data_IF_564012043148
#
_entry.id   IF_564012043148
#
_cell.length_a   1.000
_cell.length_b   1.000
_cell.length_c   1.000
_cell.angle_alpha   90.00
_cell.angle_beta   90.00
_cell.angle_gamma   90.00
#
_symmetry.space_group_name_H-M   'P 1'
#
loop_
_entity.id
_entity.type
_entity.pdbx_description
1 polymer ?
#
# COMPACT_ATOMS: atom_id res chain seq x y z
N UNK A 1 -11.05 -12.83 -15.04
CA UNK A 1 -9.89 -11.73 -15.34
C UNK A 1 -9.67 -10.46 -14.35
N UNK A 2 -10.68 -9.97 -13.86
CA UNK A 2 -10.55 -8.88 -12.96
C UNK A 2 -9.14 -8.85 -12.01
N UNK A 3 -9.23 -9.69 -11.32
CA UNK A 3 -8.04 -10.16 -10.31
C UNK A 3 -6.43 -10.15 -10.93
N UNK A 4 -6.40 -10.82 -11.79
CA UNK A 4 -4.89 -10.73 -12.40
C UNK A 4 -5.05 -9.55 -13.37
N UNK A 5 -5.93 -8.32 -13.68
CA UNK A 5 -5.44 -7.13 -14.30
C UNK A 5 -5.39 -6.41 -12.67
N UNK A 6 -5.84 -6.25 -11.74
CA UNK A 6 -5.83 -5.66 -10.55
C UNK A 6 -4.39 -6.43 -10.08
N UNK A 7 -4.18 -7.82 -9.95
CA UNK A 7 -2.71 -7.77 -9.39
C UNK A 7 -1.54 -6.94 -10.39
N UNK A 8 -1.97 -6.51 -11.55
CA UNK A 8 -0.76 -6.44 -12.68
C UNK A 8 -0.49 -4.75 -12.46
N UNK A 9 -1.96 -4.12 -12.15
CA UNK A 9 -1.98 -2.69 -11.73
C UNK A 9 -1.25 -2.17 -10.49
N UNK A 10 -1.70 -3.19 -9.30
CA UNK A 10 -0.73 -2.89 -8.10
C UNK A 10 0.37 -3.23 -7.93
N UNK A 11 1.17 -4.30 -8.88
CA UNK A 11 1.83 -4.57 -9.21
C UNK A 11 2.96 -3.19 -9.44
N UNK A 12 2.50 -2.37 -10.54
CA UNK A 12 3.12 -1.29 -11.28
C UNK A 12 3.13 -0.37 -10.59
N UNK A 13 2.02 -0.24 -10.20
CA UNK A 13 1.95 0.88 -8.65
C UNK A 13 3.26 0.51 -7.35
N UNK A 14 3.27 -0.43 -7.35
CA UNK A 14 4.11 -0.67 -6.29
C UNK A 14 5.89 -1.14 -6.37
N UNK A 15 6.07 -1.28 -8.15
CA UNK A 15 7.29 -1.20 -8.18
C UNK A 15 7.73 0.64 -8.42
N UNK A 16 6.57 1.47 -9.04
CA UNK A 16 6.78 3.15 -9.18
C UNK A 16 6.80 3.40 -7.21
N UNK A 17 6.32 3.13 -6.27
CA UNK A 17 6.26 3.64 -5.46
C UNK A 17 7.34 3.05 -4.56
N UNK A 18 8.61 1.44 -4.58
CA UNK A 18 9.36 1.62 -3.99
C UNK A 18 10.55 1.93 -5.12
N UNK A 19 10.88 2.37 -6.54
CA UNK A 19 11.39 3.04 -6.75
C UNK A 19 11.69 4.57 -6.16
N UNK A 20 10.41 5.28 -6.16
CA UNK A 20 10.62 6.46 -5.46
C UNK A 20 10.75 6.88 -3.85
N UNK A 21 10.18 5.52 -3.20
CA UNK A 21 10.58 5.56 -2.09
C UNK A 21 12.10 5.40 -1.46
N UNK A 22 12.81 4.27 -2.70
CA UNK A 22 14.30 4.57 -2.68
C UNK A 22 14.86 5.51 -2.57
N UNK A 23 14.61 6.31 -3.32
CA UNK A 23 15.17 7.67 -3.46
C UNK A 23 14.54 8.13 -2.38
N UNK A 24 13.90 8.84 -2.00
CA UNK A 24 13.29 9.47 -0.47
C UNK A 24 14.71 8.67 0.56
N UNK A 25 14.33 7.76 0.88
CA UNK A 25 15.53 7.08 1.70
C UNK A 25 16.40 7.39 1.48
N UNK A 26 17.43 7.06 0.22
CA UNK A 26 18.76 7.75 -0.09
C UNK A 26 19.02 9.30 0.30
N UNK A 27 17.69 10.20 0.13
CA UNK A 27 17.70 11.70 0.78
C UNK A 27 17.56 12.04 1.93
N UNK A 28 17.72 10.87 2.75
CA UNK A 28 17.52 10.53 4.06
C UNK A 28 15.94 10.62 4.52
N UNK A 29 15.05 10.71 3.90
CA UNK A 29 13.75 10.96 4.35
C UNK A 29 13.34 9.18 4.52
N UNK A 30 11.53 8.80 5.18
CA UNK A 30 11.48 8.18 5.38
C UNK A 30 11.64 6.81 4.67
N UNK A 31 11.67 5.50 5.28
CA UNK A 31 11.74 4.70 4.68
C UNK A 31 10.31 4.32 4.46
N UNK A 32 9.19 4.26 5.04
CA UNK A 32 8.07 4.07 5.31
C UNK A 32 7.65 3.35 3.79
N UNK A 33 7.64 4.54 2.92
CA UNK A 33 7.07 4.74 1.62
C UNK A 33 7.95 3.16 0.54
N UNK A 34 8.68 2.52 0.66
CA UNK A 34 9.42 1.65 0.84
C UNK A 34 8.76 0.34 1.13
N UNK A 35 8.66 0.34 2.51
CA UNK A 35 8.50 -0.55 3.28
C UNK A 35 6.73 -0.87 2.73
N UNK A 36 5.71 0.40 2.68
CA UNK A 36 4.60 0.32 2.02
C UNK A 36 4.39 -0.42 0.60
N UNK A 37 5.37 -0.07 0.03
CA UNK A 37 5.68 -0.65 -1.85
C UNK A 37 5.97 -2.42 -1.05
N UNK A 38 6.67 -3.08 -0.62
CA UNK A 38 6.86 -4.09 -0.56
C UNK A 38 5.94 -5.21 -0.02
N UNK A 39 4.80 -4.48 0.78
CA UNK A 39 3.73 -4.98 1.04
C UNK A 39 3.09 -4.78 -0.10
N UNK A 40 2.88 -3.96 -0.73
CA UNK A 40 1.39 -3.85 -1.83
C UNK A 40 1.84 -4.82 -2.89
N UNK A 41 3.36 -5.27 -2.93
CA UNK A 41 3.82 -5.82 -4.13
C UNK A 41 3.49 -7.58 -3.64
N UNK A 42 3.80 -7.65 -2.14
CA UNK A 42 3.42 -9.03 -1.60
C UNK A 42 2.07 -9.12 -1.97
N UNK A 43 0.47 -8.17 -1.77
CA UNK A 43 -0.70 -7.85 -1.55
C UNK A 43 -0.37 -8.29 -3.79
N UNK A 44 0.20 -7.82 -4.76
CA UNK A 44 -0.59 -7.97 -5.75
C UNK A 44 -0.02 -9.15 -6.69
N UNK A 45 0.75 -10.09 -5.47
CA UNK A 45 1.18 -11.27 -5.65
C UNK A 45 0.45 -12.43 -5.41
N UNK A 46 -0.42 -12.14 -4.14
CA UNK A 46 -1.34 -12.87 -3.76
C UNK A 46 -2.65 -12.87 -4.80
N UNK A 47 -2.85 -11.59 -4.89
CA UNK A 47 -4.27 -11.46 -5.39
C UNK A 47 -4.13 -12.03 -6.99
N UNK A 48 -2.96 -11.80 -7.44
CA UNK A 48 -2.86 -12.70 -8.90
C UNK A 48 -3.00 -14.44 -8.70
N UNK A 49 -1.98 -14.75 -7.51
CA UNK A 49 -2.48 -15.67 -7.03
C UNK A 49 -4.05 -16.03 -6.25
N UNK A 50 -4.62 -15.44 -6.26
CA UNK A 50 -5.90 -15.38 -5.91
C UNK A 50 -6.48 -16.18 -4.24
N UNK A 51 -5.55 -15.66 -3.77
CA UNK A 51 -5.52 -16.14 -2.16
C UNK A 51 -6.09 -15.48 -1.51
N UNK A 52 -7.23 -16.12 -0.58
CA UNK A 52 -7.82 -14.83 0.31
C UNK A 52 -6.88 -14.23 1.79
N UNK A 53 -6.02 -15.05 1.47
CA UNK A 53 -4.85 -13.75 2.22
C UNK A 53 -4.55 -12.31 1.92
N UNK A 54 -4.46 -12.79 0.68
CA UNK A 54 -4.37 -10.93 0.33
C UNK A 54 -4.74 -9.66 0.86
N UNK A 55 -6.14 -10.01 1.11
CA UNK A 55 -6.70 -9.20 2.15
C UNK A 55 -6.56 -9.02 3.89
N UNK A 56 -5.75 -10.33 4.23
CA UNK A 56 -5.72 -9.94 5.35
C UNK A 56 -4.11 -9.37 5.50
N UNK A 57 -3.19 -9.39 4.72
CA UNK A 57 -2.20 -8.77 4.41
C UNK A 57 -2.47 -7.43 4.15
N UNK A 58 -3.06 -7.05 3.11
CA UNK A 58 -3.68 -5.68 2.95
C UNK A 58 -4.18 -4.96 4.37
N UNK A 59 -5.30 -5.61 4.59
CA UNK A 59 -5.37 -5.40 5.88
C UNK A 59 -4.83 -4.81 7.45
N UNK A 60 -3.47 -5.95 7.58
CA UNK A 60 -2.29 -5.51 8.67
C UNK A 60 -1.32 -4.21 7.87
N UNK A 61 -1.22 -4.11 6.49
CA UNK A 61 -0.60 -2.99 6.23
C UNK A 61 -1.55 -1.53 6.10
N UNK A 62 -2.42 -1.95 6.15
CA UNK A 62 -3.70 -0.42 6.52
C UNK A 62 -3.02 -0.11 8.08
N UNK A 63 -3.40 -1.02 9.03
CA UNK A 63 -2.50 -0.28 10.20
C UNK A 63 -1.18 0.05 10.55
N UNK A 64 -0.55 -0.87 9.90
CA UNK A 64 1.13 0.00 9.93
C UNK A 64 0.71 1.00 9.64
N UNK A 65 0.39 1.14 8.16
CA UNK A 65 0.39 2.26 7.45
C UNK A 65 -0.52 4.09 8.80
N UNK A 66 -1.20 3.33 9.21
CA UNK A 66 -2.53 4.22 10.16
C UNK A 66 -1.19 4.81 11.42
N UNK A 67 -0.50 3.68 11.75
CA UNK A 67 0.38 3.72 13.17
C UNK A 67 1.60 4.77 12.54
N UNK A 68 2.38 4.57 11.15
CA UNK A 68 3.58 5.46 10.97
C UNK A 68 2.41 6.97 10.25
N UNK A 69 1.62 7.02 9.81
CA UNK A 69 1.43 8.41 9.94
C UNK A 69 1.16 9.28 11.06
N UNK A 70 0.49 8.45 12.42
CA UNK A 70 0.02 8.64 13.59
C UNK A 70 1.55 9.52 14.30
N UNK A 71 2.84 8.68 13.84
CA UNK A 71 3.92 8.45 13.99
C UNK A 71 4.94 9.54 13.77
N UNK A 72 4.60 10.29 12.32
CA UNK A 72 5.47 11.24 11.51
C UNK A 72 4.37 12.32 11.51
N UNK A 73 2.91 12.64 11.68
CA UNK A 73 1.72 13.93 11.49
C UNK A 73 1.30 14.12 12.65
N UNK A 74 1.44 12.81 13.73
CA UNK A 74 0.42 13.11 14.94
C UNK A 74 -1.02 13.13 14.51
N UNK A 75 -1.61 13.76 15.18
CA UNK A 75 -3.17 13.86 15.35
C UNK A 75 -3.79 14.86 14.32
N UNK A 76 -2.73 15.25 13.09
CA UNK A 76 -3.21 16.70 12.18
C UNK A 76 -4.08 15.77 11.01
N UNK A 77 -5.32 15.85 11.14
CA UNK A 77 -5.91 14.95 10.21
C UNK A 77 -5.70 15.84 8.72
N UNK A 78 -5.31 16.48 8.38
CA UNK A 78 -4.90 17.42 7.42
C UNK A 78 -3.85 16.26 6.68
N UNK A 79 -3.02 16.25 7.16
CA UNK A 79 -1.71 15.53 6.67
C UNK A 79 -1.69 13.66 6.41
N UNK A 80 -3.16 13.38 6.88
CA UNK A 80 -3.91 12.23 7.05
C UNK A 80 -4.01 11.60 5.68
N UNK A 81 -5.17 12.60 4.91
CA UNK A 81 -5.70 12.30 3.97
C UNK A 81 -4.33 12.28 2.53
N UNK A 82 -3.61 12.62 2.24
CA UNK A 82 -2.30 12.42 1.07
C UNK A 82 -2.26 11.44 1.69
N UNK A 83 -1.56 10.54 2.68
CA UNK A 83 -0.86 9.60 3.10
C UNK A 83 -1.48 8.23 2.87
N UNK A 84 -2.79 7.99 3.42
CA UNK A 84 -3.83 7.28 3.36
C UNK A 84 -4.99 7.06 2.44
N UNK A 85 -5.29 8.11 1.96
CA UNK A 85 -6.53 8.17 1.05
C UNK A 85 -6.35 6.78 -0.29
N UNK A 86 -5.26 6.82 -0.85
CA UNK A 86 -4.94 5.90 -2.02
C UNK A 86 -4.77 4.29 -1.55
N UNK A 87 -4.13 4.21 -0.56
CA UNK A 87 -4.11 3.32 -0.44
C UNK A 87 -5.52 2.26 0.38
N UNK A 88 -6.17 3.63 1.32
CA UNK A 88 -7.99 3.22 1.36
C UNK A 88 -8.89 2.82 0.49
N UNK A 89 -8.20 3.30 -0.84
CA UNK A 89 -9.57 3.07 -1.85
C UNK A 89 -9.38 1.71 -2.47
N UNK A 90 -7.23 1.53 -2.49
CA UNK A 90 -7.28 0.27 -3.07
C UNK A 90 -7.30 -0.98 -2.28
N UNK A 91 -7.39 -0.49 -1.00
CA UNK A 91 -8.44 -1.77 0.18
C UNK A 91 -9.42 -2.03 -0.11
N UNK A 92 -10.28 -0.88 -0.33
CA UNK A 92 -11.88 -1.07 -0.88
C UNK A 92 -12.01 -1.61 -2.10
N UNK A 93 -11.40 -1.18 -3.00
CA UNK A 93 -11.57 -1.84 -4.26
C UNK A 93 -11.54 -3.93 -3.92
N UNK A 94 -10.02 -3.46 -3.30
CA UNK A 94 -9.74 -5.75 -2.86
C UNK A 94 -11.33 -6.15 -2.03
N UNK A 95 -11.61 -5.73 -1.41
CA UNK A 95 -12.78 -5.82 -0.35
C UNK A 95 -13.99 -5.83 -1.12
N UNK A 96 -14.19 -5.44 -2.24
CA UNK A 96 -15.35 -4.99 -3.25
C UNK A 96 -15.51 -6.74 -3.91
N UNK A 97 -16.52 -7.23 -3.76
CA UNK A 97 -17.30 -8.59 -4.53
C UNK A 97 -16.73 -7.58 -5.83
N UNK A 98 -15.50 -9.19 -6.25
CA UNK A 98 -15.20 -9.22 -7.64
C UNK A 98 -15.62 -10.45 -8.67
#
# INVERSE_FOLDING_TARGET
>A
MILKVTGIVIAILSLILLFMGAQLVAAGGSPAYSVIALGLLATATLVFLKRKSALTLYALMMWGILLWIIYEAGLDRWQWIPRGDLFALIGLWLASPG
#
